data_IF_358840848416
#
_entry.id   IF_358840848416
#
_cell.length_a   1.000
_cell.length_b   1.000
_cell.length_c   1.000
_cell.angle_alpha   90.00
_cell.angle_beta   90.00
_cell.angle_gamma   90.00
#
_symmetry.space_group_name_H-M   'P 1'
#
loop_
_entity.id
_entity.type
_entity.pdbx_description
1 polymer ?
#
# COMPACT_ATOMS: atom_id res chain seq x y z
N UNK A 1 -1.72 2.62 -19.16
CA UNK A 1 -1.96 3.23 -17.53
C UNK A 1 -2.10 2.01 -16.67
N UNK A 2 -1.22 2.38 -15.76
CA UNK A 2 -1.60 1.08 -14.61
C UNK A 2 -2.62 1.07 -13.63
N UNK A 3 -3.16 0.17 -13.26
CA UNK A 3 -4.19 -0.06 -12.41
C UNK A 3 -4.13 0.57 -11.79
N UNK A 4 -4.88 1.34 -11.07
CA UNK A 4 -4.97 1.60 -9.91
C UNK A 4 -5.03 1.29 -8.96
N UNK A 5 -4.17 1.16 -8.02
CA UNK A 5 -3.89 0.57 -6.79
C UNK A 5 -4.72 0.97 -5.53
N UNK A 6 -5.83 0.50 -5.19
CA UNK A 6 -6.63 0.83 -3.87
C UNK A 6 -6.00 0.58 -2.49
N UNK A 7 -5.51 1.35 -1.94
CA UNK A 7 -5.24 1.21 -0.16
C UNK A 7 -6.35 1.40 0.39
N UNK A 8 -7.58 0.66 1.27
CA UNK A 8 -8.23 1.17 2.01
C UNK A 8 -8.10 0.63 3.16
N UNK A 9 -7.54 1.26 3.81
CA UNK A 9 -7.23 1.60 5.66
C UNK A 9 -8.24 1.88 6.32
N UNK A 10 -8.90 0.82 7.14
CA UNK A 10 -10.18 0.68 8.21
C UNK A 10 -9.77 1.25 9.13
N UNK A 11 -8.61 1.17 10.04
CA UNK A 11 -8.49 1.95 11.44
C UNK A 11 -7.40 2.86 11.42
N UNK A 12 -7.42 3.73 12.15
CA UNK A 12 -5.88 4.04 12.51
C UNK A 12 -4.69 3.10 13.54
N UNK A 13 -3.34 4.00 13.00
CA UNK A 13 -2.12 3.27 13.45
C UNK A 13 -2.69 3.68 15.18
N UNK A 14 -3.55 4.46 15.77
CA UNK A 14 -3.61 4.84 17.12
C UNK A 14 -4.56 3.56 17.99
N UNK A 15 -5.34 2.74 17.19
CA UNK A 15 -6.09 2.16 17.67
C UNK A 15 -5.84 0.70 17.51
N UNK A 16 -5.04 0.52 16.48
CA UNK A 16 -4.87 -0.88 16.20
C UNK A 16 -3.16 -0.88 15.68
N UNK A 17 -2.01 -1.56 16.14
CA UNK A 17 -0.83 -1.67 16.19
C UNK A 17 -0.75 -2.59 14.71
N UNK A 18 -0.01 -2.40 14.20
CA UNK A 18 0.16 -3.21 12.78
C UNK A 18 -0.51 -2.90 11.79
N UNK A 19 -1.46 -1.83 11.90
CA UNK A 19 -2.64 -1.00 10.35
C UNK A 19 -2.28 -0.06 9.61
N UNK A 20 -0.84 0.36 9.45
CA UNK A 20 -0.79 1.66 9.12
C UNK A 20 -0.87 0.95 7.37
N UNK A 21 -1.22 2.53 6.57
CA UNK A 21 -0.94 2.35 5.21
C UNK A 21 0.72 1.88 4.93
N UNK A 22 1.74 1.73 5.61
CA UNK A 22 2.85 1.30 5.58
C UNK A 22 2.59 -0.51 5.93
N UNK A 23 2.19 -0.91 6.79
CA UNK A 23 1.59 -2.71 7.07
C UNK A 23 0.79 -3.01 5.95
N UNK A 24 -0.26 -2.25 5.42
CA UNK A 24 -0.95 -2.56 4.59
C UNK A 24 -0.30 -2.74 3.30
N UNK A 25 0.61 -1.54 2.75
CA UNK A 25 1.60 -1.75 1.55
C UNK A 25 2.33 -2.85 1.80
N UNK A 26 3.15 -3.38 2.88
CA UNK A 26 3.91 -4.38 2.98
C UNK A 26 3.22 -5.70 2.70
N UNK A 27 2.51 -5.98 3.51
CA UNK A 27 1.49 -6.58 3.46
C UNK A 27 1.17 -7.24 1.90
N UNK A 28 0.50 -6.45 0.94
CA UNK A 28 0.18 -6.38 -0.54
C UNK A 28 1.65 -6.41 -1.37
N UNK A 29 2.24 -5.92 -0.82
CA UNK A 29 3.94 -6.26 -1.36
C UNK A 29 4.87 -7.67 -1.02
N UNK A 30 4.33 -7.98 0.12
CA UNK A 30 4.57 -9.76 0.34
C UNK A 30 4.09 -11.00 -0.56
N UNK A 31 2.46 -10.25 -0.18
CA UNK A 31 1.44 -11.32 -1.60
C UNK A 31 2.03 -11.04 -3.08
N UNK A 32 2.07 -9.85 -3.26
CA UNK A 32 2.35 -9.70 -4.80
C UNK A 32 3.93 -10.18 -4.65
N UNK A 33 5.00 -10.10 -4.38
CA UNK A 33 6.05 -10.94 -4.02
C UNK A 33 6.14 -12.60 -3.84
N UNK A 34 5.24 -13.34 -3.19
CA UNK A 34 4.57 -14.39 -3.00
C UNK A 34 3.95 -15.00 -4.41
N UNK A 35 3.38 -14.22 -4.71
CA UNK A 35 2.62 -14.38 -6.56
C UNK A 35 3.30 -14.64 -7.46
N UNK A 36 4.29 -13.90 -7.60
CA UNK A 36 5.04 -13.49 -8.63
C UNK A 36 6.26 -14.67 -8.41
N UNK A 37 6.43 -15.06 -7.48
CA UNK A 37 7.80 -16.40 -7.08
C UNK A 37 6.69 -17.70 -7.61
N UNK A 38 5.36 -17.90 -7.31
CA UNK A 38 4.76 -18.97 -7.87
C UNK A 38 4.60 -19.36 -9.24
N UNK A 39 4.60 -18.08 -10.10
CA UNK A 39 4.78 -17.87 -11.86
C UNK A 39 3.60 -17.89 -11.61
N UNK A 40 2.37 -17.46 -11.59
CA UNK A 40 1.16 -17.30 -11.73
C UNK A 40 1.00 -16.10 -13.14
N UNK A 41 -0.12 -16.35 -13.80
CA UNK A 41 0.05 -16.10 -15.09
C UNK A 41 -0.83 -14.88 -15.46
N UNK A 42 -0.20 -13.41 -14.58
CA UNK A 42 -0.39 -11.97 -14.71
C UNK A 42 0.47 -11.36 -13.97
N UNK A 43 2.12 -12.02 -15.06
CA UNK A 43 3.32 -11.21 -14.18
C UNK A 43 3.39 -9.74 -14.72
N UNK A 44 2.83 -9.38 -15.84
CA UNK A 44 2.98 -7.61 -16.34
C UNK A 44 2.00 -7.00 -14.98
N UNK A 45 0.98 -6.99 -14.67
CA UNK A 45 -0.12 -6.61 -13.46
C UNK A 45 0.14 -6.55 -12.12
N UNK A 46 0.67 -7.77 -11.55
CA UNK A 46 1.60 -8.28 -10.56
C UNK A 46 3.10 -7.14 -10.51
N UNK A 47 3.83 -7.41 -11.82
CA UNK A 47 4.99 -6.50 -11.54
C UNK A 47 4.55 -4.81 -11.20
N UNK A 48 3.33 -4.58 -12.66
CA UNK A 48 3.55 -3.10 -11.82
C UNK A 48 2.69 -2.39 -10.99
N UNK A 49 1.58 -3.71 -10.32
CA UNK A 49 1.55 -3.60 -8.59
C UNK A 49 3.03 -3.63 -7.63
N UNK A 50 3.39 -4.08 -7.67
CA UNK A 50 4.83 -4.57 -7.07
C UNK A 50 5.85 -3.20 -7.11
N UNK A 51 6.18 -2.55 -8.56
CA UNK A 51 7.00 -1.57 -8.63
C UNK A 51 5.93 -0.49 -7.80
N UNK A 52 4.66 0.10 -8.18
CA UNK A 52 4.39 1.02 -7.29
C UNK A 52 4.43 0.86 -5.76
N UNK A 53 3.92 -0.31 -5.16
CA UNK A 53 4.27 -0.83 -3.82
C UNK A 53 5.61 -0.38 -3.39
N UNK A 54 6.85 -0.99 -4.19
CA UNK A 54 8.10 -0.26 -3.62
C UNK A 54 8.00 0.89 -3.72
N UNK A 55 7.82 1.46 -4.97
CA UNK A 55 7.94 3.21 -5.04
C UNK A 55 7.07 3.31 -3.59
N UNK A 56 6.06 3.57 -3.31
CA UNK A 56 4.99 3.88 -1.96
C UNK A 56 5.99 3.52 -0.92
N UNK A 57 6.63 2.32 -0.85
CA UNK A 57 7.21 2.19 0.58
C UNK A 57 8.85 2.62 0.38
N UNK A 58 9.37 3.06 -0.62
CA UNK A 58 11.06 3.01 -0.51
C UNK A 58 10.89 4.87 -0.40
N UNK A 59 10.31 5.39 -1.52
CA UNK A 59 10.15 7.02 -1.78
C UNK A 59 10.05 7.74 -0.82
N UNK A 60 11.08 8.74 -0.66
CA UNK A 60 11.14 9.88 0.71
C UNK A 60 9.69 10.56 0.59
N UNK A 61 9.33 10.44 -1.07
CA UNK A 61 8.24 11.74 -1.56
C UNK A 61 7.19 11.39 -0.90
N UNK A 62 6.93 10.06 -1.35
CA UNK A 62 5.43 9.22 -0.82
C UNK A 62 5.76 9.35 0.96
N UNK A 63 6.34 9.82 1.45
CA UNK A 63 6.79 9.63 2.74
C UNK A 63 5.84 10.41 3.85
N UNK A 64 5.74 11.08 2.98
CA UNK A 64 4.41 12.41 3.84
C UNK A 64 2.97 12.33 3.12
N UNK A 65 2.86 11.55 1.98
CA UNK A 65 1.71 11.08 1.79
C UNK A 65 1.34 9.91 2.83
N UNK A 66 1.85 9.25 3.12
CA UNK A 66 1.70 7.97 4.11
C UNK A 66 1.76 8.44 5.49
N UNK A 67 2.34 10.00 6.14
CA UNK A 67 2.23 10.55 7.45
C UNK A 67 1.04 11.23 7.13
N UNK A 68 0.74 11.76 6.00
CA UNK A 68 -1.19 12.38 6.54
C UNK A 68 -1.90 11.89 6.45
N UNK A 69 -1.83 10.62 5.52
CA UNK A 69 -2.78 9.69 5.26
C UNK A 69 -3.00 8.89 6.62
N UNK A 70 -1.93 8.36 7.21
CA UNK A 70 -1.90 8.16 9.03
C UNK A 70 -2.36 9.36 9.73
N UNK A 71 -1.90 10.65 9.59
CA UNK A 71 -3.28 11.58 10.11
C UNK A 71 -4.65 11.45 9.76
N UNK A 72 -4.91 11.79 8.93
CA UNK A 72 -6.73 11.43 8.48
C UNK A 72 -7.14 10.29 9.24
N UNK A 73 -6.66 9.32 9.19
CA UNK A 73 -6.97 7.78 9.54
C UNK A 73 -6.96 7.97 10.98
N UNK A 74 -5.96 8.58 11.77
CA UNK A 74 -6.16 9.31 13.03
C UNK A 74 -7.12 10.07 13.93
N UNK A 75 -7.67 10.61 12.82
CA UNK A 75 -8.98 12.15 12.61
C UNK A 75 -9.81 11.30 12.44
N UNK A 76 -9.71 10.35 12.07
CA UNK A 76 -11.57 9.54 12.12
C UNK A 76 -12.18 9.94 10.50
N UNK A 77 -10.94 9.69 9.70
CA UNK A 77 -11.40 9.82 8.50
C UNK A 77 -11.25 8.99 7.40
N UNK A 78 -12.22 8.82 6.81
CA UNK A 78 -11.71 7.80 5.40
C UNK A 78 -10.75 7.86 4.43
N UNK A 79 -9.67 7.33 4.28
CA UNK A 79 -8.46 7.89 3.56
C UNK A 79 -8.53 6.33 2.66
N UNK A 80 -8.69 7.04 0.86
CA UNK A 80 -8.39 6.27 0.23
C UNK A 80 -6.60 6.65 -0.43
N UNK A 81 -5.73 5.78 -0.67
CA UNK A 81 -4.58 6.25 -1.54
C UNK A 81 -4.67 5.39 -2.54
N UNK A 82 -4.37 5.94 -3.46
CA UNK A 82 -4.76 5.35 -4.91
C UNK A 82 -3.29 5.50 -5.55
N UNK A 83 -2.45 4.86 -6.10
CA UNK A 83 -1.08 4.85 -6.51
C UNK A 83 -1.47 4.73 -7.87
#
# INVERSE_FOLDING_TARGET
MAPDIELDPRYSTREIPGRCIKCLAEEQYLDCLRALLKGGSGGKELEETYEALVSLLKSPELQKLRDESERYLAEGRDVKVVL
#
